data_IF_935672548851
#
_entry.id   IF_935672548851
#
_cell.length_a   1.000
_cell.length_b   1.000
_cell.length_c   1.000
_cell.angle_alpha   90.00
_cell.angle_beta   90.00
_cell.angle_gamma   90.00
#
_symmetry.space_group_name_H-M   'P 1'
#
loop_
_entity.id
_entity.type
_entity.pdbx_description
1 polymer ?
#
# COMPACT_ATOMS: atom_id res chain seq x y z
N UNK A 1 21.12 6.45 20.01
CA UNK A 1 20.02 5.89 19.30
C UNK A 1 20.16 4.74 18.38
N UNK A 2 19.47 4.08 18.41
CA UNK A 2 19.74 2.81 17.26
C UNK A 2 18.98 3.72 16.14
N UNK A 3 19.70 3.99 14.95
CA UNK A 3 18.96 4.57 13.49
C UNK A 3 17.85 4.06 13.95
N UNK A 4 16.39 4.60 13.74
CA UNK A 4 15.16 3.85 13.05
C UNK A 4 15.72 3.52 11.41
N UNK A 5 14.91 2.49 11.64
CA UNK A 5 15.04 2.11 9.62
C UNK A 5 14.13 2.59 9.18
N UNK A 6 14.19 3.01 8.18
CA UNK A 6 13.49 3.87 7.28
C UNK A 6 12.13 2.73 6.88
N UNK A 7 11.39 4.01 6.84
CA UNK A 7 9.92 3.32 6.64
C UNK A 7 9.34 3.43 5.46
N UNK A 8 8.57 1.91 5.30
CA UNK A 8 8.01 1.66 3.82
C UNK A 8 6.47 0.93 4.03
N UNK A 9 5.42 1.52 3.44
CA UNK A 9 4.43 1.23 2.95
C UNK A 9 4.41 -0.17 1.67
N UNK A 10 4.07 -0.95 2.11
CA UNK A 10 3.58 -2.20 0.96
C UNK A 10 2.06 -3.02 1.25
N UNK A 11 1.59 -2.54 -0.28
CA UNK A 11 0.22 -3.34 -0.44
C UNK A 11 0.60 -4.46 -0.75
N UNK A 12 -0.15 -6.08 -0.52
CA UNK A 12 -0.70 -6.89 -1.53
C UNK A 12 -1.85 -6.74 -2.46
N UNK A 13 -1.69 -7.37 -3.64
CA UNK A 13 -2.64 -7.10 -5.18
C UNK A 13 -2.25 -8.59 -5.36
N UNK A 14 -3.66 -8.81 -6.31
CA UNK A 14 -3.80 -10.10 -6.85
C UNK A 14 -5.21 -10.17 -6.47
N UNK A 15 -5.51 -11.22 -7.39
CA UNK A 15 -7.66 -11.92 -7.91
C UNK A 15 -7.49 -12.50 -6.32
N UNK A 16 -8.32 -12.65 -6.27
CA UNK A 16 -9.59 -13.51 -5.09
C UNK A 16 -8.83 -14.89 -4.96
N UNK A 17 -9.08 -15.75 -3.85
CA UNK A 17 -8.32 -16.63 -3.98
C UNK A 17 -6.70 -17.21 -4.27
N UNK A 18 -5.84 -16.11 -4.87
CA UNK A 18 -4.81 -16.41 -5.18
C UNK A 18 -3.93 -15.86 -3.74
N UNK A 19 -4.40 -16.15 -3.05
CA UNK A 19 -3.42 -16.44 -1.24
C UNK A 19 -2.76 -15.29 -0.92
N UNK A 20 -3.37 -13.74 -1.24
CA UNK A 20 -2.56 -12.00 -0.64
C UNK A 20 -2.77 -12.37 0.86
N UNK A 21 -3.77 -12.70 1.87
CA UNK A 21 -3.74 -12.60 2.98
C UNK A 21 -2.87 -13.85 3.97
N UNK A 22 -2.80 -15.46 2.74
CA UNK A 22 -2.14 -16.30 3.29
C UNK A 22 -1.09 -15.83 3.30
N UNK A 23 -0.32 -15.08 2.49
CA UNK A 23 1.21 -14.76 2.62
C UNK A 23 1.57 -13.70 2.88
N UNK A 24 0.72 -13.04 3.35
CA UNK A 24 0.89 -12.07 4.72
C UNK A 24 0.79 -13.01 5.82
N UNK A 25 -0.08 -13.61 6.16
CA UNK A 25 0.26 -14.55 7.47
C UNK A 25 1.36 -15.29 7.37
N UNK A 26 1.40 -16.41 6.85
CA UNK A 26 2.50 -17.07 6.83
C UNK A 26 3.78 -16.29 6.81
N UNK A 27 4.16 -15.19 6.05
CA UNK A 27 5.24 -14.33 6.60
C UNK A 27 5.52 -13.54 7.87
N UNK A 28 4.19 -13.38 8.54
CA UNK A 28 4.09 -13.23 9.98
C UNK A 28 5.07 -14.33 10.85
N UNK A 29 4.12 -15.39 10.59
CA UNK A 29 4.00 -16.93 11.88
C UNK A 29 5.44 -17.20 11.24
N UNK A 30 6.18 -17.24 9.98
CA UNK A 30 7.47 -17.53 9.73
C UNK A 30 8.81 -16.64 10.42
N UNK A 31 8.49 -15.33 10.84
CA UNK A 31 9.24 -14.28 11.22
C UNK A 31 8.46 -14.18 12.94
N UNK A 32 8.21 -15.30 13.36
CA UNK A 32 7.74 -15.06 14.73
C UNK A 32 6.34 -14.23 15.41
N UNK A 33 5.90 -13.57 14.74
CA UNK A 33 5.11 -12.31 14.92
C UNK A 33 4.02 -12.66 15.60
N UNK A 34 3.32 -14.18 14.81
CA UNK A 34 2.48 -14.91 15.64
C UNK A 34 2.69 -16.37 15.84
N UNK A 35 2.51 -16.15 17.24
CA UNK A 35 3.06 -17.89 17.88
C UNK A 35 2.05 -19.24 17.36
N UNK A 36 2.64 -20.18 17.45
CA UNK A 36 1.87 -21.48 17.04
C UNK A 36 0.99 -22.00 18.23
N UNK A 37 0.68 -21.10 18.92
CA UNK A 37 -0.69 -21.33 19.78
C UNK A 37 -1.77 -20.83 19.58
N UNK A 38 -1.71 -19.46 18.50
CA UNK A 38 -2.45 -18.94 18.41
C UNK A 38 -2.81 -19.00 16.18
N UNK A 39 -2.06 -19.74 15.93
CA UNK A 39 -2.04 -20.29 14.70
C UNK A 39 -3.03 -21.46 14.75
N UNK A 40 -2.69 -22.05 15.88
CA UNK A 40 -3.50 -23.62 16.09
C UNK A 40 -4.94 -23.07 17.04
N UNK A 41 -5.27 -21.84 17.55
CA UNK A 41 -6.46 -21.37 17.60
C UNK A 41 -7.14 -21.25 16.27
N UNK A 42 -6.82 -20.03 15.55
CA UNK A 42 -6.81 -19.58 14.36
C UNK A 42 -7.52 -20.90 13.38
N UNK A 43 -6.66 -22.13 13.39
CA UNK A 43 -7.00 -23.14 12.61
C UNK A 43 -8.66 -23.78 12.80
N UNK A 44 -8.47 -24.26 14.36
CA UNK A 44 -9.48 -24.69 14.89
C UNK A 44 -10.45 -24.14 14.52
N UNK A 45 -10.80 -22.57 14.63
CA UNK A 45 -11.81 -21.60 14.27
C UNK A 45 -11.73 -21.82 12.58
N UNK A 46 -11.46 -22.06 12.35
CA UNK A 46 -11.66 -22.02 10.55
C UNK A 46 -12.43 -23.35 10.13
N UNK A 47 -11.57 -24.49 10.91
CA UNK A 47 -12.00 -25.70 10.67
C UNK A 47 -13.34 -25.93 11.10
N UNK A 48 -13.67 -24.91 12.32
CA UNK A 48 -15.29 -25.16 12.96
C UNK A 48 -15.97 -24.51 12.19
N UNK A 49 -15.85 -23.32 11.40
CA UNK A 49 -16.65 -22.38 10.37
C UNK A 49 -16.77 -23.15 8.69
N UNK A 50 -16.04 -24.49 8.54
CA UNK A 50 -16.15 -25.20 7.01
C UNK A 50 -15.04 -24.63 6.11
N UNK A 51 -13.87 -23.70 6.76
CA UNK A 51 -12.99 -22.90 6.16
C UNK A 51 -11.41 -23.55 6.50
N UNK A 52 -11.22 -24.69 6.74
CA UNK A 52 -9.79 -25.33 6.75
C UNK A 52 -8.93 -24.57 6.01
N UNK A 53 -7.66 -25.04 6.31
CA UNK A 53 -6.51 -24.05 5.41
C UNK A 53 -6.74 -22.15 5.80
N UNK A 54 -7.42 -21.65 6.27
CA UNK A 54 -7.64 -20.89 5.94
C UNK A 54 -7.20 -19.68 7.47
N UNK A 55 -6.09 -20.50 8.34
CA UNK A 55 -5.45 -20.09 9.25
C UNK A 55 -4.80 -18.81 9.49
N UNK A 56 -3.68 -18.65 8.21
CA UNK A 56 -2.85 -17.62 7.93
C UNK A 56 -3.86 -16.97 7.48
N UNK A 57 -4.62 -16.49 6.44
CA UNK A 57 -5.85 -15.39 6.46
C UNK A 57 -6.64 -15.14 7.42
N UNK A 58 -7.39 -15.66 8.13
CA UNK A 58 -7.64 -15.28 9.68
C UNK A 58 -6.60 -14.39 10.50
N UNK A 59 -5.54 -14.48 10.39
CA UNK A 59 -4.22 -13.55 10.98
C UNK A 59 -4.34 -12.16 10.94
N UNK A 60 -4.68 -11.90 9.40
CA UNK A 60 -5.18 -10.45 8.86
C UNK A 60 -7.02 -10.16 8.84
N UNK A 61 -7.39 -11.24 8.69
CA UNK A 61 -8.97 -10.88 8.49
C UNK A 61 -9.50 -11.20 10.13
N UNK A 62 -9.88 -10.11 10.51
CA UNK A 62 -10.69 -9.65 11.80
C UNK A 62 -12.27 -10.03 11.97
N UNK A 63 -12.72 -9.02 10.85
CA UNK A 63 -14.41 -8.81 10.35
C UNK A 63 -15.17 -10.35 10.63
N UNK A 64 -16.30 -10.51 11.32
CA UNK A 64 -16.68 -11.81 11.17
C UNK A 64 -17.27 -11.94 9.89
N UNK A 65 -17.67 -10.66 8.91
CA UNK A 65 -18.36 -11.21 7.62
C UNK A 65 -17.17 -11.62 6.57
N UNK A 66 -15.86 -11.20 7.11
CA UNK A 66 -14.65 -11.67 6.37
C UNK A 66 -14.29 -12.86 6.12
N UNK A 67 -14.38 -13.30 7.49
CA UNK A 67 -14.17 -14.81 8.17
C UNK A 67 -15.60 -15.77 7.46
N UNK A 68 -16.71 -15.17 7.60
CA UNK A 68 -17.61 -16.17 6.88
C UNK A 68 -17.68 -16.26 5.56
N UNK A 69 -17.55 -15.31 4.60
CA UNK A 69 -17.08 -15.03 3.43
C UNK A 69 -15.83 -15.76 2.99
N UNK A 70 -14.52 -16.03 3.34
CA UNK A 70 -13.77 -16.09 3.52
C UNK A 70 -12.35 -15.50 1.98
N UNK A 71 -13.16 -14.00 2.33
CA UNK A 71 -12.20 -12.71 1.48
C UNK A 71 -12.24 -11.74 2.49
N UNK A 72 -11.11 -10.70 1.96
CA UNK A 72 -10.64 -9.80 2.95
C UNK A 72 -11.51 -8.52 2.22
N UNK A 73 -12.25 -7.71 3.01
CA UNK A 73 -12.73 -6.47 3.14
C UNK A 73 -12.76 -4.98 3.14
N UNK A 74 -11.61 -5.32 4.29
CA UNK A 74 -11.13 -3.67 4.82
C UNK A 74 -10.24 -3.91 4.65
N UNK A 75 -9.30 -2.89 4.60
CA UNK A 75 -8.08 -2.55 4.85
C UNK A 75 -7.14 -3.01 5.98
N UNK A 76 -5.79 -3.88 6.43
CA UNK A 76 -5.68 -4.23 7.28
C UNK A 76 -4.17 -3.89 7.40
N UNK A 77 -4.30 -2.88 8.51
CA UNK A 77 -2.35 -2.36 8.66
C UNK A 77 -1.55 -3.43 9.67
N UNK A 78 -0.53 -3.98 9.85
CA UNK A 78 0.21 -4.65 10.18
C UNK A 78 1.68 -4.20 10.05
N UNK A 79 2.29 -4.20 11.42
CA UNK A 79 4.12 -3.94 11.16
C UNK A 79 4.53 -5.34 11.14
N UNK A 80 6.04 -5.26 9.97
CA UNK A 80 6.91 -6.11 10.63
C UNK A 80 8.07 -5.31 9.71
N UNK A 81 9.30 -6.02 10.48
CA UNK A 81 10.67 -5.08 10.20
C UNK A 81 11.39 -6.31 9.46
N UNK A 82 12.40 -5.97 8.62
CA UNK A 82 13.82 -6.44 8.01
C UNK A 82 14.62 -6.19 8.56
N UNK A 83 15.97 -6.83 7.64
CA UNK A 83 17.01 -6.16 8.13
C UNK A 83 17.27 -4.63 7.82
N UNK A 84 16.84 -4.02 6.76
CA UNK A 84 17.15 -2.78 6.07
C UNK A 84 15.93 -1.66 6.74
N UNK A 85 14.32 -2.68 6.25
CA UNK A 85 13.34 -1.57 6.50
C UNK A 85 12.05 -1.70 7.73
N UNK A 86 11.63 -0.76 7.97
CA UNK A 86 10.59 -1.32 8.86
C UNK A 86 9.50 -1.05 7.94
N UNK A 87 8.34 -1.75 7.63
CA UNK A 87 7.24 -2.42 6.82
C UNK A 87 6.11 -2.32 7.46
N UNK A 88 5.09 -1.32 7.00
CA UNK A 88 3.36 -1.63 7.07
C UNK A 88 2.90 -1.84 6.18
N UNK A 89 2.48 -3.20 6.04
CA UNK A 89 1.85 -4.18 5.41
C UNK A 89 0.31 -3.71 4.96
N UNK A 90 -0.32 -3.01 3.98
CA UNK A 90 -1.66 -2.67 3.76
C UNK A 90 -1.79 -4.27 2.86
N UNK A 91 -3.00 -4.91 3.46
CA UNK A 91 -3.74 -6.07 3.00
C UNK A 91 -5.06 -5.10 2.56
N UNK A 92 -4.90 -5.34 1.12
CA UNK A 92 -5.65 -4.93 0.43
C UNK A 92 -6.84 -5.86 -0.44
N UNK A 93 -8.17 -5.82 -0.31
CA UNK A 93 -9.09 -6.43 -0.62
C UNK A 93 -9.28 -6.67 -2.62
N UNK A 94 -9.17 -8.32 -2.51
CA UNK A 94 -9.06 -8.92 -4.00
C UNK A 94 -10.49 -8.36 -4.85
N UNK A 95 -11.58 -8.42 -4.15
CA UNK A 95 -13.01 -8.76 -4.61
C UNK A 95 -13.48 -7.50 -5.52
N UNK A 96 -14.38 -7.53 -6.51
CA UNK A 96 -14.39 -6.27 -7.93
C UNK A 96 -14.96 -5.23 -6.67
N UNK A 97 -16.07 -5.50 -5.63
CA UNK A 97 -16.70 -4.97 -5.12
C UNK A 97 -16.46 -3.89 -4.13
N UNK A 98 -14.80 -4.23 -4.09
CA UNK A 98 -13.79 -3.72 -3.03
C UNK A 98 -12.42 -2.97 -3.49
N UNK A 99 -12.86 -2.79 -4.86
CA UNK A 99 -11.92 -1.54 -5.51
C UNK A 99 -11.61 -0.58 -4.96
N UNK A 100 -12.88 0.11 -4.66
CA UNK A 100 -12.49 1.78 -3.93
C UNK A 100 -11.25 1.51 -2.39
N UNK A 101 -11.38 0.33 -1.94
CA UNK A 101 -10.95 0.20 -0.59
C UNK A 101 -8.91 -0.16 -1.03
N UNK A 102 -9.31 -0.96 -1.95
CA UNK A 102 -7.64 -1.06 -2.34
C UNK A 102 -7.02 0.26 -3.20
N UNK A 103 -7.75 0.82 -3.91
CA UNK A 103 -7.26 2.38 -4.17
C UNK A 103 -6.97 3.13 -3.01
N UNK A 104 -7.36 3.20 -1.89
CA UNK A 104 -7.04 3.65 -0.82
C UNK A 104 -6.24 3.62 0.12
N UNK A 105 -5.85 2.18 -0.24
CA UNK A 105 -4.71 1.61 0.36
C UNK A 105 -3.23 1.73 -0.39
N UNK A 106 -3.58 1.37 -2.20
CA UNK A 106 -2.79 1.29 -2.54
C UNK A 106 -1.75 3.09 -2.88
N UNK A 107 -2.66 4.05 -2.82
CA UNK A 107 -2.28 5.25 -2.60
C UNK A 107 -1.23 5.66 -1.44
N UNK A 108 -1.24 4.76 -0.80
CA UNK A 108 -0.10 4.82 0.68
C UNK A 108 0.35 4.35 0.42
N UNK A 109 1.47 3.42 -0.51
CA UNK A 109 1.51 2.59 -0.91
C UNK A 109 3.10 2.70 -1.55
N UNK A 110 4.36 2.73 -0.93
CA UNK A 110 5.47 2.53 -1.67
C UNK A 110 6.05 1.52 -2.49
N UNK A 111 5.85 0.38 -2.12
CA UNK A 111 6.09 -0.72 -3.42
C UNK A 111 4.60 -1.55 -3.26
N UNK A 112 4.45 -2.39 -3.65
CA UNK A 112 3.58 -3.71 -3.79
C UNK A 112 4.06 -5.05 -4.08
N UNK A 113 3.26 -6.14 -4.03
CA UNK A 113 3.66 -7.56 -4.07
C UNK A 113 2.36 -7.84 -4.67
N UNK A 114 2.42 -8.42 -6.17
CA UNK A 114 1.54 -9.25 -6.99
C UNK A 114 1.31 -10.56 -6.39
N UNK A 115 0.31 -10.93 -6.03
CA UNK A 115 0.36 -12.62 -6.12
C UNK A 115 -0.71 -12.97 -7.06
N UNK A 116 0.06 -14.05 -7.19
CA UNK A 116 -0.84 -15.21 -8.68
C UNK A 116 -0.33 -16.16 -8.78
N UNK A 117 -1.64 -16.69 -8.67
CA UNK A 117 -1.74 -18.77 -8.43
C UNK A 117 -0.96 -19.02 -9.24
N UNK A 118 -0.57 -20.44 -9.50
CA UNK A 118 0.38 -20.96 -10.22
C UNK A 118 -0.71 -21.88 -11.03
N UNK A 119 -1.82 -22.28 -10.50
CA UNK A 119 -2.83 -23.54 -10.81
C UNK A 119 -4.04 -22.15 -12.05
N UNK A 120 -4.15 -21.07 -11.85
CA UNK A 120 -4.75 -20.42 -12.51
C UNK A 120 -4.34 -19.22 -13.60
N UNK A 121 -3.30 -18.48 -13.36
CA UNK A 121 -2.43 -17.64 -13.87
C UNK A 121 -2.53 -16.23 -13.85
N UNK A 122 -3.02 -15.61 -15.30
CA UNK A 122 -3.67 -14.50 -14.75
C UNK A 122 -4.61 -14.03 -14.72
N UNK A 123 -5.44 -13.61 -14.12
CA UNK A 123 -6.79 -13.24 -13.84
C UNK A 123 -7.45 -11.85 -14.05
N UNK A 124 -8.49 -11.44 -14.53
CA UNK A 124 -8.92 -9.71 -14.56
C UNK A 124 -8.52 -9.32 -13.66
N UNK A 125 -8.98 -9.72 -12.41
CA UNK A 125 -8.19 -8.85 -11.05
C UNK A 125 -7.32 -8.64 -11.04
N UNK A 126 -6.11 -9.73 -11.62
CA UNK A 126 -4.86 -9.79 -11.38
C UNK A 126 -4.40 -8.44 -12.48
N UNK A 127 -4.68 -8.36 -13.82
CA UNK A 127 -4.92 -7.12 -14.49
C UNK A 127 -5.13 -6.14 -13.79
N UNK A 128 -6.20 -5.57 -13.33
CA UNK A 128 -7.04 -4.78 -12.74
C UNK A 128 -5.94 -3.92 -11.56
N UNK A 129 -5.66 -4.74 -10.88
CA UNK A 129 -4.73 -4.37 -9.47
C UNK A 129 -3.62 -3.96 -10.23
N UNK A 130 -2.56 -4.28 -11.23
CA UNK A 130 -1.41 -3.90 -11.54
C UNK A 130 -1.90 -2.98 -12.50
N UNK A 131 -2.89 -2.68 -12.71
CA UNK A 131 -2.50 -1.13 -13.73
C UNK A 131 -3.22 0.12 -12.81
N UNK A 132 -3.73 -0.39 -11.67
CA UNK A 132 -4.50 0.47 -10.79
C UNK A 132 -3.09 0.75 -10.05
N UNK A 133 -1.95 0.35 -9.63
CA UNK A 133 -1.08 0.34 -8.91
C UNK A 133 0.10 1.03 -9.56
N UNK A 134 0.28 0.84 -10.93
CA UNK A 134 0.80 1.33 -11.37
C UNK A 134 0.30 3.34 -12.13
N UNK A 135 -0.91 3.24 -12.02
CA UNK A 135 -1.65 4.61 -12.02
C UNK A 135 -1.03 5.53 -11.04
N UNK A 136 -1.54 4.92 -10.12
CA UNK A 136 -0.94 5.34 -8.41
C UNK A 136 0.08 5.69 -8.06
N UNK A 137 1.14 5.19 -9.05
CA UNK A 137 2.65 5.81 -8.36
C UNK A 137 3.67 4.75 -8.13
N UNK A 138 2.81 3.54 -7.79
CA UNK A 138 3.50 2.19 -7.15
C UNK A 138 4.56 1.78 -8.65
N UNK A 139 5.44 2.14 -8.22
CA UNK A 139 6.72 1.90 -9.73
C UNK A 139 7.25 0.04 -9.35
N UNK A 140 7.26 -0.21 -7.84
CA UNK A 140 8.58 -0.90 -7.37
C UNK A 140 7.90 -2.40 -7.25
N UNK A 141 7.31 -3.61 -7.81
CA UNK A 141 7.02 -4.61 -7.85
C UNK A 141 7.14 -5.75 -7.35
N UNK A 142 7.11 -6.79 -6.95
CA UNK A 142 7.61 -7.93 -6.71
C UNK A 142 6.73 -8.88 -7.01
N UNK A 143 6.35 -9.88 -8.02
CA UNK A 143 5.52 -10.81 -8.41
C UNK A 143 5.80 -12.10 -7.44
N UNK A 144 4.79 -12.34 -6.79
CA UNK A 144 4.95 -13.52 -5.94
C UNK A 144 3.56 -14.95 -6.96
N UNK A 145 4.70 -15.56 -7.42
CA UNK A 145 3.93 -16.50 -8.23
C UNK A 145 2.94 -17.92 -7.08
N UNK A 146 2.52 -17.87 -6.59
CA UNK A 146 1.85 -19.08 -5.59
C UNK A 146 0.99 -20.31 -5.93
N UNK A 147 0.87 -20.93 -4.75
CA UNK A 147 0.42 -22.10 -4.67
C UNK A 147 1.42 -23.14 -5.46
N UNK A 148 2.40 -22.78 -5.40
CA UNK A 148 3.42 -23.73 -6.36
C UNK A 148 3.25 -25.09 -5.75
N UNK A 149 3.14 -25.35 -4.44
CA UNK A 149 2.58 -26.79 -4.07
C UNK A 149 1.24 -27.50 -4.88
N UNK A 150 0.28 -26.87 -4.99
CA UNK A 150 -0.36 -27.32 -5.83
C UNK A 150 -0.05 -28.23 -7.33
N UNK A 151 0.91 -27.56 -8.12
CA UNK A 151 1.83 -27.83 -9.58
C UNK A 151 2.92 -28.44 -9.04
N UNK A 152 2.65 -29.04 -8.26
CA UNK A 152 3.93 -30.41 -7.54
C UNK A 152 5.44 -29.41 -7.83
N UNK A 153 5.68 -27.82 -7.58
CA UNK A 153 6.74 -27.17 -8.08
C UNK A 153 7.43 -27.77 -9.47
N UNK A 154 6.48 -27.75 -10.59
CA UNK A 154 7.30 -27.81 -11.72
C UNK A 154 7.70 -26.08 -12.21
N UNK A 155 8.64 -26.04 -12.79
CA UNK A 155 9.49 -25.26 -13.62
C UNK A 155 8.96 -24.99 -14.51
N UNK A 156 7.88 -25.50 -15.46
CA UNK A 156 7.38 -25.20 -16.58
C UNK A 156 6.56 -24.40 -16.12
N UNK A 157 5.74 -25.03 -15.38
CA UNK A 157 4.44 -23.80 -15.11
C UNK A 157 4.94 -22.32 -14.64
N UNK A 158 5.46 -22.22 -13.76
CA UNK A 158 6.17 -21.23 -13.22
C UNK A 158 7.40 -20.49 -14.50
N UNK A 159 7.59 -20.65 -15.20
CA UNK A 159 7.92 -19.66 -16.86
C UNK A 159 6.68 -19.56 -17.47
N UNK A 160 5.53 -20.37 -17.43
CA UNK A 160 4.43 -19.48 -18.10
C UNK A 160 3.81 -19.04 -17.37
N UNK A 161 3.42 -18.88 -16.23
CA UNK A 161 2.68 -17.96 -15.67
C UNK A 161 3.55 -16.33 -15.48
N UNK A 162 4.63 -16.92 -14.84
CA UNK A 162 5.37 -15.43 -15.41
C UNK A 162 5.92 -14.99 -16.42
N UNK A 163 6.08 -15.58 -17.80
CA UNK A 163 5.81 -15.36 -19.23
C UNK A 163 4.55 -14.21 -19.41
N UNK A 164 3.50 -14.68 -19.08
CA UNK A 164 2.10 -14.40 -18.98
C UNK A 164 2.15 -12.95 -18.56
N UNK A 165 2.77 -12.53 -16.84
CA UNK A 165 2.65 -11.73 -16.17
C UNK A 165 3.56 -10.51 -16.61
N UNK A 166 4.69 -11.17 -16.94
CA UNK A 166 5.24 -9.87 -18.01
C UNK A 166 4.52 -9.34 -19.41
N UNK A 167 3.73 -10.20 -20.01
CA UNK A 167 3.44 -9.34 -21.06
C UNK A 167 2.78 -8.28 -20.83
N UNK A 168 1.73 -8.66 -19.36
CA UNK A 168 0.49 -7.56 -19.04
C UNK A 168 1.22 -6.85 -18.31
N UNK A 169 2.42 -6.92 -17.17
CA UNK A 169 3.37 -5.53 -16.92
C UNK A 169 4.02 -4.72 -18.05
N UNK A 170 4.64 -5.37 -18.76
CA UNK A 170 5.09 -4.51 -19.87
C UNK A 170 4.53 -3.69 -20.59
N UNK A 171 3.05 -3.86 -20.68
CA UNK A 171 1.97 -3.80 -21.37
C UNK A 171 1.43 -1.96 -20.30
N UNK A 172 1.85 -2.40 -19.16
CA UNK A 172 1.20 -1.19 -18.04
C UNK A 172 2.28 -0.12 -17.75
N UNK A 173 3.27 -0.66 -18.99
CA UNK A 173 4.80 0.21 -18.71
C UNK A 173 5.51 0.18 -17.32
N UNK A 174 5.61 -1.23 -16.82
CA UNK A 174 6.38 -1.84 -16.12
C UNK A 174 7.89 -1.76 -16.65
N UNK A 175 9.08 -1.28 -15.73
CA UNK A 175 10.30 -1.94 -16.03
C UNK A 175 10.45 -3.49 -15.49
N UNK A 176 10.84 -4.60 -16.29
CA UNK A 176 10.29 -5.97 -16.09
C UNK A 176 11.70 -6.53 -15.82
N UNK A 177 12.88 -5.39 -15.90
CA UNK A 177 14.12 -5.70 -15.40
C UNK A 177 14.48 -5.77 -13.97
N UNK A 178 13.65 -4.82 -13.07
CA UNK A 178 13.47 -4.56 -11.74
C UNK A 178 12.34 -5.54 -11.23
N UNK A 179 11.73 -6.33 -11.93
CA UNK A 179 10.53 -6.62 -11.40
C UNK A 179 10.72 -8.11 -10.82
N UNK A 180 10.91 -8.86 -9.45
CA UNK A 180 11.44 -9.76 -9.27
C UNK A 180 10.37 -10.86 -9.02
N UNK A 181 10.31 -11.80 -9.69
CA UNK A 181 9.56 -13.05 -9.73
C UNK A 181 10.08 -14.18 -8.80
N UNK A 182 9.18 -14.61 -8.00
CA UNK A 182 9.34 -15.23 -6.76
C UNK A 182 8.38 -16.69 -6.74
N UNK A 183 8.54 -17.78 -7.07
CA UNK A 183 7.58 -18.89 -6.75
C UNK A 183 7.47 -19.08 -5.82
N UNK A 184 6.43 -18.78 -4.75
CA UNK A 184 6.13 -19.24 -3.43
C UNK A 184 5.41 -20.26 -3.36
N UNK A 185 5.48 -21.24 -2.01
CA UNK A 185 3.80 -21.48 -1.18
C UNK A 185 3.73 -20.97 -0.24
N UNK A 186 2.30 -20.02 -0.30
CA UNK A 186 1.92 -19.73 0.84
C UNK A 186 1.42 -20.50 2.46
N UNK A 187 0.95 -21.83 2.23
CA UNK A 187 0.28 -22.20 2.67
C UNK A 187 1.38 -23.26 3.30
N UNK A 188 2.65 -23.72 2.13
CA UNK A 188 3.87 -24.62 2.96
C UNK A 188 4.81 -23.60 3.61
N UNK A 189 4.95 -22.71 3.03
CA UNK A 189 6.20 -21.73 3.24
C UNK A 189 7.36 -21.40 2.35
N UNK A 190 7.15 -22.18 1.56
CA UNK A 190 8.52 -22.50 0.30
C UNK A 190 8.57 -21.19 -0.07
N UNK A 191 9.90 -20.86 0.01
CA UNK A 191 10.58 -19.05 -0.87
C UNK A 191 9.58 -18.07 -0.19
N UNK A 192 9.07 -18.12 0.93
CA UNK A 192 8.36 -17.09 2.01
C UNK A 192 9.52 -16.07 2.79
N UNK A 193 9.81 -16.87 3.37
CA UNK A 193 11.26 -16.34 4.20
C UNK A 193 12.03 -17.43 4.08
N UNK A 194 11.80 -18.48 4.27
CA UNK A 194 12.84 -19.61 3.88
C UNK A 194 13.17 -19.81 2.47
N UNK A 195 14.33 -20.32 2.65
CA UNK A 195 14.50 -20.78 0.68
C UNK A 195 13.54 -22.37 0.63
N UNK A 196 12.68 -22.60 -0.40
CA UNK A 196 12.61 -23.98 -0.69
C UNK A 196 13.03 -25.43 -0.88
N UNK A 197 13.38 -26.16 -0.26
CA UNK A 197 13.84 -27.45 -0.99
C UNK A 197 13.18 -28.02 -1.93
N UNK A 198 11.83 -28.25 -2.36
CA UNK A 198 11.12 -28.69 -3.22
C UNK A 198 11.17 -27.53 -4.70
N UNK A 199 12.31 -26.50 -5.30
CA UNK A 199 12.29 -25.81 -5.77
C UNK A 199 13.49 -25.52 -5.95
N UNK A 200 14.67 -26.90 -5.97
CA UNK A 200 16.25 -26.23 -6.47
C UNK A 200 16.58 -25.59 -7.65
N UNK A 201 15.74 -25.79 -8.45
CA UNK A 201 16.01 -24.81 -9.63
C UNK A 201 15.65 -23.64 -9.66
N UNK A 202 14.75 -23.06 -8.42
CA UNK A 202 14.80 -21.77 -8.53
C UNK A 202 15.68 -21.09 -7.63
N UNK A 203 16.93 -20.11 -8.15
CA UNK A 203 18.28 -19.82 -7.14
C UNK A 203 18.29 -17.89 -6.99
N UNK A 204 16.79 -17.51 -7.31
CA UNK A 204 16.36 -16.15 -6.89
C UNK A 204 15.96 -15.63 -5.68
N UNK A 205 15.74 -15.02 -4.87
CA UNK A 205 15.82 -14.57 -3.73
C UNK A 205 14.33 -15.20 -2.82
N UNK A 206 14.49 -15.43 -1.67
CA UNK A 206 13.07 -15.47 -0.98
C UNK A 206 11.88 -14.32 -1.35
N UNK A 207 10.66 -14.05 -0.88
CA UNK A 207 9.73 -13.45 -0.53
C UNK A 207 10.58 -11.85 0.60
N UNK A 208 11.31 -12.42 1.58
CA UNK A 208 10.77 -11.84 2.47
C UNK A 208 12.19 -11.45 2.27
N UNK A 209 13.78 -11.89 1.19
CA UNK A 209 15.07 -11.35 0.82
C UNK A 209 14.22 -10.10 -0.36
N UNK A 210 13.58 -9.73 -1.14
CA UNK A 210 13.00 -9.56 -2.23
C UNK A 210 12.30 -8.18 -1.47
N UNK A 211 11.44 -8.22 -0.07
CA UNK A 211 10.98 -7.16 0.24
C UNK A 211 12.66 -6.19 1.05
N UNK A 212 13.68 -6.72 1.44
CA UNK A 212 14.26 -6.02 2.08
C UNK A 212 15.67 -5.06 0.95
N UNK A 213 15.51 -5.67 -0.60
CA UNK A 213 16.23 -5.65 -1.56
C UNK A 213 15.23 -4.13 -2.16
N UNK A 214 14.29 -3.71 -1.70
CA UNK A 214 13.64 -2.65 -2.04
C UNK A 214 14.24 -1.48 -2.02
N UNK A 215 13.53 -0.27 -2.62
CA UNK A 215 14.75 0.79 -2.76
C UNK A 215 13.81 2.07 -2.07
N UNK A 216 14.57 2.84 -0.91
CA UNK A 216 13.07 4.21 -0.73
C UNK A 216 12.74 4.42 -1.85
N UNK A 217 11.82 5.11 -1.77
CA UNK A 217 11.27 5.95 -2.85
C UNK A 217 11.65 7.29 -2.45
N UNK A 218 12.32 8.03 -3.75
CA UNK A 218 12.73 8.83 -3.69
C UNK A 218 11.82 10.26 -2.75
N UNK A 219 12.03 10.76 -1.37
CA UNK A 219 11.43 11.54 -1.10
C UNK A 219 11.34 13.10 -2.05
N UNK A 220 10.35 13.78 -1.84
CA UNK A 220 10.76 15.01 -3.32
C UNK A 220 10.43 16.40 -2.09
N UNK A 221 11.74 16.34 -1.71
CA UNK A 221 12.13 17.34 -0.56
C UNK A 221 12.29 18.45 -1.38
N UNK A 222 12.78 18.66 -2.32
CA UNK A 222 13.83 19.69 -3.43
C UNK A 222 12.07 20.17 -4.35
N UNK A 223 10.94 19.45 -4.08
CA UNK A 223 9.72 19.79 -4.70
C UNK A 223 9.06 21.04 -3.67
N UNK A 224 8.15 21.98 -4.64
CA UNK A 224 7.85 22.84 -3.99
C UNK A 224 6.57 21.95 -3.02
N UNK A 225 6.25 22.61 -1.41
CA UNK A 225 5.62 22.02 -0.60
C UNK A 225 4.26 22.14 -0.75
N UNK A 226 3.93 20.87 -0.77
CA UNK A 226 2.50 20.15 -0.89
C UNK A 226 2.00 19.66 0.34
N UNK A 227 0.64 19.95 1.19
CA UNK A 227 0.44 19.15 2.04
C UNK A 227 -1.46 19.19 2.12
N UNK A 228 -1.57 18.05 1.67
CA UNK A 228 -3.46 18.23 1.29
C UNK A 228 -3.89 18.19 2.68
N UNK A 229 -5.26 18.77 3.06
CA UNK A 229 -5.56 19.02 4.43
C UNK A 229 -6.23 17.65 4.94
N UNK A 230 -6.54 16.87 5.74
CA UNK A 230 -7.39 15.86 5.63
C UNK A 230 -8.13 16.22 6.64
N UNK A 231 -7.89 17.03 7.68
CA UNK A 231 -8.93 17.39 9.16
C UNK A 231 -8.32 18.87 9.57
N UNK A 232 -9.29 19.34 10.32
CA UNK A 232 -8.38 21.08 10.94
C UNK A 232 -9.45 20.67 12.58
N UNK A 233 -8.57 20.74 13.23
CA UNK A 233 -8.84 21.09 14.62
C UNK A 233 -9.22 21.96 15.50
N UNK A 234 -9.50 22.69 16.83
CA UNK A 234 -9.22 23.72 17.31
C UNK A 234 -8.84 23.32 18.52
N UNK A 235 -7.39 23.60 19.22
CA UNK A 235 -6.76 23.45 20.37
C UNK A 235 -7.08 24.38 21.35
N UNK A 236 -7.89 24.26 22.06
CA UNK A 236 -7.52 25.36 23.17
C UNK A 236 -6.81 25.86 24.01
N UNK A 237 -6.03 27.04 23.65
CA UNK A 237 -4.73 27.85 24.16
C UNK A 237 -3.74 27.45 23.00
N UNK A 238 -3.94 26.78 21.77
CA UNK A 238 -3.32 26.71 20.76
C UNK A 238 -3.62 27.10 19.51
N UNK A 239 -4.44 27.12 19.23
CA UNK A 239 -5.84 27.58 18.06
C UNK A 239 -5.71 26.37 17.15
N UNK A 240 -6.07 27.31 16.07
CA UNK A 240 -6.39 26.08 14.61
C UNK A 240 -4.87 25.16 14.14
N UNK A 241 -5.15 24.10 14.15
CA UNK A 241 -4.50 23.13 13.88
C UNK A 241 -4.72 21.91 12.80
N UNK A 242 -4.40 22.57 11.33
CA UNK A 242 -4.74 21.36 10.29
C UNK A 242 -3.94 20.44 10.09
N UNK A 243 -4.62 19.12 10.29
CA UNK A 243 -3.37 18.08 9.66
C UNK A 243 -3.80 17.41 8.16
N UNK A 244 -2.52 16.80 8.19
CA UNK A 244 -1.89 16.26 6.86
C UNK A 244 -1.05 15.90 6.59
N UNK A 245 -0.77 14.75 5.20
CA UNK A 245 0.71 14.15 5.28
C UNK A 245 1.27 14.78 4.14
N UNK A 246 2.69 15.65 5.01
CA UNK A 246 3.34 16.27 3.70
C UNK A 246 3.46 15.49 2.34
N UNK A 247 3.25 15.60 1.21
CA UNK A 247 3.59 15.26 -0.02
C UNK A 247 4.43 15.65 -1.02
N UNK A 248 5.23 16.64 -0.55
CA UNK A 248 6.38 17.39 -0.99
C UNK A 248 6.68 18.38 -0.74
N UNK A 249 7.80 18.92 -0.85
CA UNK A 249 8.71 20.09 -0.06
C UNK A 249 9.35 19.68 1.24
N UNK A 250 9.42 20.93 2.24
CA UNK A 250 9.53 20.79 3.78
C UNK A 250 8.83 21.91 4.07
N UNK A 251 7.81 21.79 5.18
CA UNK A 251 7.13 22.59 6.17
C UNK A 251 8.12 23.16 7.43
N UNK A 252 8.32 23.82 7.90
CA UNK A 252 9.24 24.57 8.31
C UNK A 252 8.26 25.46 9.51
N UNK A 253 8.86 25.27 11.23
CA UNK A 253 8.47 26.40 12.01
C UNK A 253 8.97 27.15 11.49
N UNK A 254 7.75 28.97 11.72
CA UNK A 254 7.94 30.21 11.26
C UNK A 254 7.47 30.69 9.50
N UNK A 255 7.32 29.45 8.88
CA UNK A 255 7.16 29.49 7.38
C UNK A 255 5.65 30.12 7.73
N UNK A 256 5.71 30.81 6.57
CA UNK A 256 4.13 31.51 5.91
C UNK A 256 3.88 30.24 4.74
N UNK A 257 2.86 30.09 5.43
CA UNK A 257 1.90 28.95 4.43
C UNK A 257 0.81 29.56 3.63
N UNK A 258 0.30 29.19 2.59
CA UNK A 258 -1.22 29.41 1.89
C UNK A 258 -1.95 28.55 1.76
N UNK A 259 -3.29 28.48 2.09
CA UNK A 259 -4.24 27.25 1.46
C UNK A 259 -5.14 27.87 0.05
N UNK A 260 -4.68 26.67 -0.52
CA UNK A 260 -5.67 26.49 -1.75
C UNK A 260 -6.94 25.44 -1.92
N UNK A 261 -7.87 26.08 -2.48
CA UNK A 261 -8.33 27.25 -3.23
C UNK A 261 -8.90 28.36 -2.14
N UNK A 262 -9.02 28.50 -1.33
CA UNK A 262 -9.30 29.52 -0.37
C UNK A 262 -8.89 30.81 -0.15
N UNK A 263 -7.59 30.54 -0.43
CA UNK A 263 -6.46 31.73 -1.24
C UNK A 263 -6.19 32.27 0.22
N UNK A 264 -5.91 31.79 1.66
CA UNK A 264 -5.48 32.04 2.78
C UNK A 264 -4.27 32.02 3.36
N UNK A 265 -3.83 33.08 3.81
CA UNK A 265 -2.44 32.76 4.22
C UNK A 265 -2.28 32.91 5.83
N UNK A 266 -1.30 31.92 6.44
CA UNK A 266 -1.28 31.92 7.64
C UNK A 266 0.14 31.62 8.29
N UNK A 267 0.70 31.76 9.00
CA UNK A 267 2.26 31.61 9.61
C UNK A 267 2.10 30.56 10.52
N UNK A 268 3.27 29.37 10.62
CA UNK A 268 3.19 28.19 11.17
C UNK A 268 3.97 28.37 12.40
N UNK A 269 3.12 27.95 13.84
CA UNK A 269 4.03 28.39 15.13
C UNK A 269 4.19 27.04 15.54
N UNK A 270 3.52 25.88 15.48
CA UNK A 270 4.82 24.19 15.95
C UNK A 270 3.68 23.48 14.86
N UNK A 271 5.12 22.50 15.05
CA UNK A 271 4.60 21.69 13.63
C UNK A 271 4.69 19.82 15.41
N UNK A 272 4.24 19.23 15.02
CA UNK A 272 3.93 17.64 15.73
C UNK A 272 3.62 17.07 15.15
N UNK A 273 3.86 15.57 15.61
CA UNK A 273 3.96 14.34 14.98
C UNK A 273 4.15 13.56 15.68
N UNK A 274 2.84 12.72 16.37
CA UNK A 274 2.65 11.71 17.03
C UNK A 274 2.57 12.23 18.63
N UNK A 275 2.13 13.49 18.94
CA UNK A 275 2.45 14.07 20.13
C UNK A 275 4.74 14.84 20.07
N UNK A 276 4.75 14.18 19.49
CA UNK A 276 6.49 14.74 19.50
C UNK A 276 6.40 16.25 18.73
N UNK A 277 7.01 17.10 19.39
CA UNK A 277 7.34 18.34 18.73
C UNK A 277 8.38 18.40 17.42
N UNK A 278 8.03 18.97 16.50
CA UNK A 278 9.09 18.87 15.13
C UNK A 278 9.48 20.41 14.72
N UNK A 279 10.39 20.40 14.28
CA UNK A 279 11.19 22.11 13.86
C UNK A 279 11.15 21.61 12.44
N UNK A 280 10.83 20.65 11.56
CA UNK A 280 10.55 20.67 10.18
C UNK A 280 9.85 19.51 10.06
N UNK A 281 9.39 19.59 9.03
CA UNK A 281 8.50 18.33 8.46
C UNK A 281 8.89 18.05 6.70
N UNK A 282 8.65 16.44 6.70
CA UNK A 282 9.12 16.18 5.32
C UNK A 282 8.57 15.48 4.41
N UNK A 283 8.40 14.77 3.30
CA UNK A 283 7.63 14.15 2.65
C UNK A 283 7.53 12.99 3.28
N UNK A 284 6.41 12.22 3.50
CA UNK A 284 5.71 11.24 4.02
C UNK A 284 5.32 11.35 5.85
N UNK A 285 5.74 12.34 5.92
CA UNK A 285 5.15 12.63 7.75
C UNK A 285 3.86 13.16 7.22
N UNK A 286 3.23 12.66 8.72
CA UNK A 286 1.73 13.12 8.91
C UNK A 286 2.25 14.04 10.16
N UNK A 287 1.33 15.08 10.04
CA UNK A 287 1.81 16.30 11.05
C UNK A 287 0.42 16.95 10.94
N UNK A 288 0.40 17.15 12.42
CA UNK A 288 -0.47 18.38 12.62
C UNK A 288 0.05 19.95 12.77
N UNK A 289 -0.28 20.39 12.35
CA UNK A 289 0.85 22.37 12.40
C UNK A 289 -0.23 23.23 13.01
N UNK A 290 0.38 23.69 14.39
CA UNK A 290 -0.26 25.30 14.35
C UNK A 290 0.14 26.01 13.50
N UNK A 291 -1.33 27.11 13.38
CA UNK A 291 -1.15 28.24 12.50
C UNK A 291 -2.04 29.14 13.06
N UNK A 292 -1.27 30.31 12.49
CA UNK A 292 -1.67 32.02 13.70
C UNK A 292 -1.98 32.53 12.19
N UNK A 293 -3.49 33.34 11.60
CA UNK A 293 -4.20 34.07 10.85
C UNK A 293 -5.49 33.31 9.87
N UNK A 294 -5.36 32.30 10.30
CA UNK A 294 -6.91 31.30 9.50
C UNK A 294 -7.46 30.74 10.88
N UNK A 295 -8.87 31.13 11.42
CA UNK A 295 -9.63 30.17 11.96
C UNK A 295 -9.75 28.35 11.02
N UNK A 296 -10.24 27.78 12.04
CA UNK A 296 -11.18 26.31 11.99
C UNK A 296 -11.76 26.36 10.54
N UNK A 297 -12.82 27.84 10.55
CA UNK A 297 -14.00 27.77 9.63
C UNK A 297 -13.46 28.42 7.70
N UNK A 298 -12.25 28.99 8.06
CA UNK A 298 -11.81 29.38 6.95
C UNK A 298 -11.06 28.62 6.13
N UNK A 299 -10.55 27.29 6.78
CA UNK A 299 -10.10 26.11 5.78
C UNK A 299 -10.60 24.87 6.16
N UNK A 300 -10.79 24.02 5.36
CA UNK A 300 -10.93 22.70 5.47
C UNK A 300 -10.24 21.57 4.83
N UNK A 301 -10.92 20.37 5.16
CA UNK A 301 -10.13 18.55 4.28
C UNK A 301 -10.60 18.89 2.93
N UNK A 302 -9.46 18.90 2.22
CA UNK A 302 -8.79 18.98 0.22
C UNK A 302 -8.49 20.13 0.19
N UNK A 303 -8.18 21.24 1.37
CA UNK A 303 -7.52 22.51 0.84
C UNK A 303 -6.17 21.81 0.81
N UNK A 304 -5.00 22.37 0.26
CA UNK A 304 -3.74 21.87 0.03
C UNK A 304 -3.00 23.54 0.91
N UNK A 305 -2.40 23.30 1.99
CA UNK A 305 -0.67 24.27 1.89
C UNK A 305 -0.18 23.69 0.85
N UNK A 306 0.59 24.91 1.06
CA UNK A 306 1.38 25.33 0.27
C UNK A 306 2.50 26.99 0.61
N UNK A 307 3.66 27.28 0.13
CA UNK A 307 4.56 27.95 0.52
C UNK A 307 3.78 28.89 -0.52
N UNK A 308 3.85 30.21 -0.09
CA UNK A 308 3.13 31.46 -0.98
C UNK A 308 3.96 31.51 -2.44
N UNK A 309 4.94 31.63 -2.63
CA UNK A 309 5.77 31.66 -3.54
C UNK A 309 5.84 30.70 -4.68
N UNK A 310 5.07 29.63 -4.24
CA UNK A 310 4.86 28.26 -4.95
C UNK A 310 3.44 28.10 -4.48
N UNK A 311 2.47 28.48 -4.58
CA UNK A 311 1.11 27.66 -4.22
C UNK A 311 0.79 27.03 -5.38
N UNK A 312 -0.24 26.59 -4.55
CA UNK A 312 -0.94 24.94 -4.52
C UNK A 312 -1.65 25.33 -6.47
N UNK A 313 -1.34 24.75 -7.40
CA UNK A 313 -2.36 24.83 -8.50
C UNK A 313 -4.09 24.87 -8.38
N UNK A 314 -4.68 25.81 -8.42
CA UNK A 314 -6.59 25.60 -8.37
C UNK A 314 -7.18 25.44 -10.07
N UNK A 315 -7.53 23.89 -10.45
CA UNK A 315 -7.86 23.58 -11.72
C UNK A 315 -9.42 23.81 -11.67
N UNK A 316 -9.92 24.43 -12.81
CA UNK A 316 -11.68 24.03 -13.27
C UNK A 316 -11.95 23.55 -13.82
N UNK A 317 -10.63 23.35 -14.66
CA UNK A 317 -10.41 22.11 -16.01
C UNK A 317 -8.79 21.84 -16.17
N UNK A 318 -8.86 20.39 -15.73
CA UNK A 318 -7.79 19.73 -16.11
C UNK A 318 -7.55 18.55 -17.90
N UNK A 319 -6.70 18.32 -18.15
CA UNK A 319 -6.26 16.91 -19.03
C UNK A 319 -5.58 15.79 -18.41
N UNK A 320 -6.71 15.00 -18.33
CA UNK A 320 -5.43 13.54 -17.93
C UNK A 320 -5.83 12.53 -18.80
N UNK A 321 -4.66 11.33 -18.41
CA UNK A 321 -5.16 10.36 -19.43
C UNK A 321 -5.53 9.51 -18.13
N UNK A 322 -7.03 9.08 -18.81
CA UNK A 322 -7.82 8.19 -18.03
C UNK A 322 -7.53 6.92 -18.50
N UNK A 323 -7.86 5.78 -17.37
CA UNK A 323 -7.78 4.34 -17.81
C UNK A 323 -8.96 4.21 -17.16
N UNK A 324 -10.10 3.44 -18.13
CA UNK A 324 -11.75 2.92 -17.89
C UNK A 324 -10.97 1.61 -17.60
N UNK A 325 -11.32 1.07 -15.81
CA UNK A 325 -11.09 -0.56 -16.06
C UNK A 325 -12.75 -1.02 -16.22
N UNK A 326 -13.83 -0.41 -15.76
CA UNK A 326 -15.15 -1.40 -16.33
C UNK A 326 -16.38 -0.34 -15.81
N UNK A 327 -17.57 0.00 -17.17
CA UNK A 327 -18.17 0.94 -17.19
C UNK A 327 -19.27 0.33 -17.91
N UNK A 328 -20.72 0.04 -17.26
CA UNK A 328 -21.65 -0.76 -17.92
C UNK A 328 -22.32 0.09 -19.59
N UNK A 329 -21.69 1.31 -19.78
CA UNK A 329 -22.28 1.61 -20.93
C UNK A 329 -20.79 2.30 -21.98
N UNK A 330 -20.94 3.07 -22.20
CA UNK A 330 -19.83 4.51 -22.67
C UNK A 330 -19.66 5.60 -21.90
N UNK A 331 -18.80 5.91 -21.87
CA UNK A 331 -18.50 7.77 -21.55
C UNK A 331 -18.12 8.56 -22.32
N UNK A 332 -19.40 9.25 -22.62
CA UNK A 332 -18.99 10.33 -23.85
C UNK A 332 -18.74 12.00 -22.89
N UNK A 333 -18.69 12.63 -23.70
CA UNK A 333 -18.47 14.24 -23.42
C UNK A 333 -19.64 14.39 -22.74
N UNK A 334 -19.26 14.87 -21.33
CA UNK A 334 -20.17 15.73 -20.26
C UNK A 334 -20.74 14.57 -19.20
N UNK A 335 -19.69 13.22 -19.44
CA UNK A 335 -19.93 12.64 -17.99
C UNK A 335 -19.66 12.72 -16.96
N UNK A 336 -19.76 12.74 -16.21
CA UNK A 336 -19.64 13.93 -14.56
C UNK A 336 -19.69 12.09 -13.47
N UNK A 337 -18.80 11.40 -13.03
CA UNK A 337 -18.61 10.40 -12.38
C UNK A 337 -18.79 10.73 -10.84
#
# INVERSE_FOLDING_TARGET
MPKEKPHLNLVFIGHVDHGKSTTVGRLFYDLGLVDQRKLEELRKEAEEKGKAGFEFAYVMDKLKEERERGITIDVAYRDFETPKYHFTIIDAPGHVDFIKNMITGAAQADAAVLVVAATEGVQPQTREHAILAKTLGINQLIVAINKMDMVNYDQKKFEEVKSEVEKILKGFGYDISKVVFIPISALKGDNVVKKSENMPWYNGPTLYEALDKLEEPPRPIDKPLRIPIQDVYTIKGVGTVPVGRVESGVLKVGDKVLFMPVNKTAEVKSIEMHHEPLQEAKPGDNVGFNVKGVGKDDIKRGDVASHPDNPATVATRFKARIVVLNHPTAITVGYTP
#
